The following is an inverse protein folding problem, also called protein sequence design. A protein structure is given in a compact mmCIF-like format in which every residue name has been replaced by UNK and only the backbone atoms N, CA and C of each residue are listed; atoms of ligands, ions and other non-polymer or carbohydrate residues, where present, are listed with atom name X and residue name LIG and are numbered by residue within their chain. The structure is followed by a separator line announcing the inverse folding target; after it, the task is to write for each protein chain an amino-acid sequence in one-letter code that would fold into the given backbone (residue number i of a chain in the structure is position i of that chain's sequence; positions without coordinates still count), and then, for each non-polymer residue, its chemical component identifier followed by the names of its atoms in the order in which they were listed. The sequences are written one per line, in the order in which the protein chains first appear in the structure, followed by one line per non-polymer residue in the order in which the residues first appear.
data_IF_617864533648
#
_entry.id   IF_617864533648
#
_cell.length_a   1.000
_cell.length_b   1.000
_cell.length_c   1.000
_cell.angle_alpha   90.00
_cell.angle_beta   90.00
_cell.angle_gamma   90.00
#
_symmetry.space_group_name_H-M   'P 1'
#
loop_
_entity.id
_entity.type
_entity.pdbx_description
1 polymer ?
#
# COMPACT_ATOMS: atom_id res chain seq x y z
N UNK A 1 21.68 3.27 12.05
CA UNK A 1 20.81 2.65 13.01
C UNK A 1 19.71 2.47 12.25
N UNK A 2 19.16 1.60 12.95
CA UNK A 2 17.98 0.51 11.91
C UNK A 2 16.67 1.24 10.78
N UNK A 3 16.94 2.74 11.09
CA UNK A 3 16.01 3.53 10.05
C UNK A 3 17.15 3.96 9.21
N UNK A 4 18.31 3.99 9.04
CA UNK A 4 19.29 3.78 7.99
C UNK A 4 19.54 2.35 6.94
N UNK A 5 19.17 1.34 7.37
CA UNK A 5 18.93 0.14 6.50
C UNK A 5 18.17 0.42 5.99
N UNK A 6 16.63 0.95 6.33
CA UNK A 6 15.54 1.45 5.52
C UNK A 6 15.75 2.10 4.74
N UNK A 7 16.27 3.20 4.94
CA UNK A 7 16.87 4.39 4.14
C UNK A 7 17.64 4.14 2.78
N UNK A 8 18.46 2.46 2.75
CA UNK A 8 19.47 1.65 1.67
C UNK A 8 18.23 1.46 0.79
N UNK A 9 18.89 2.29 -0.46
CA UNK A 9 17.77 1.83 -1.22
C UNK A 9 17.87 0.47 -1.99
N UNK A 10 18.98 -0.34 -1.66
CA UNK A 10 19.03 -1.68 -2.23
C UNK A 10 18.33 -2.84 -1.63
N UNK A 11 17.96 -2.57 -0.37
CA UNK A 11 17.61 -3.42 0.69
C UNK A 11 16.40 -2.96 0.86
N UNK A 12 15.40 -1.66 0.63
CA UNK A 12 14.38 -1.69 0.47
C UNK A 12 13.88 -2.39 -0.80
N UNK A 13 14.34 -2.32 -2.11
CA UNK A 13 14.68 -3.06 -3.47
C UNK A 13 14.41 -4.54 -3.29
N UNK A 14 15.86 -4.91 -2.62
CA UNK A 14 15.69 -6.75 -2.23
C UNK A 14 14.18 -6.94 -1.50
N UNK A 15 14.00 -6.41 -0.58
CA UNK A 15 13.38 -6.81 0.88
C UNK A 15 11.55 -6.45 -0.11
N UNK A 16 11.32 -5.42 -1.25
CA UNK A 16 10.27 -5.62 -1.59
C UNK A 16 10.48 -6.66 -2.87
N UNK A 17 11.09 -6.79 -2.95
CA UNK A 17 11.18 -7.95 -4.39
C UNK A 17 10.59 -9.44 -3.67
N UNK A 18 11.80 -9.59 -2.80
CA UNK A 18 11.52 -10.92 -1.71
C UNK A 18 9.69 -10.95 -1.78
N UNK A 19 9.12 -9.70 -0.87
CA UNK A 19 7.80 -10.11 -0.52
C UNK A 19 7.09 -10.54 -1.56
N UNK A 20 7.01 -9.87 -3.00
CA UNK A 20 7.01 -9.84 -4.48
C UNK A 20 6.97 -11.63 -4.62
N UNK A 21 7.88 -11.96 -4.05
CA UNK A 21 8.49 -13.49 -4.71
C UNK A 21 7.91 -14.55 -3.79
N UNK A 22 7.49 -14.10 -2.75
CA UNK A 22 6.57 -14.69 -1.14
C UNK A 22 5.35 -14.83 -1.98
N UNK A 23 4.62 -14.26 -2.59
CA UNK A 23 3.61 -13.90 -3.07
C UNK A 23 2.93 -15.19 -3.95
N UNK A 24 3.89 -15.93 -4.66
CA UNK A 24 4.00 -17.13 -5.74
C UNK A 24 4.33 -18.24 -5.03
N UNK A 25 4.27 -18.27 -3.85
CA UNK A 25 4.35 -19.40 -2.47
C UNK A 25 3.36 -19.58 -1.51
N UNK A 26 2.32 -18.68 -2.07
CA UNK A 26 1.90 -18.33 -0.78
C UNK A 26 0.20 -19.77 -0.63
N UNK A 27 0.28 -20.59 -1.88
CA UNK A 27 -0.99 -21.11 -2.38
C UNK A 27 -1.03 -22.10 -1.02
N UNK A 28 -2.11 -23.20 -0.54
CA UNK A 28 -1.62 -23.99 0.84
C UNK A 28 -2.00 -22.98 1.79
N UNK A 29 -1.60 -24.32 2.75
CA UNK A 29 -1.67 -24.09 4.48
C UNK A 29 -0.85 -23.02 4.76
N UNK A 30 -0.51 -22.01 4.10
CA UNK A 30 0.16 -20.24 4.21
C UNK A 30 -0.73 -19.19 4.11
N UNK A 31 -1.73 -19.52 3.50
CA UNK A 31 -2.26 -18.38 2.52
C UNK A 31 -2.88 -16.73 3.49
N UNK A 32 -3.52 -17.46 4.20
CA UNK A 32 -4.31 -16.62 5.24
C UNK A 32 -3.37 -16.19 6.02
N UNK A 33 -2.36 -16.73 6.36
CA UNK A 33 -0.92 -15.88 7.21
C UNK A 33 -0.90 -14.87 6.19
N UNK A 34 0.23 -15.42 4.82
CA UNK A 34 -0.03 -14.28 4.23
C UNK A 34 -0.28 -13.16 3.89
N UNK A 35 -1.86 -13.63 3.42
CA UNK A 35 -2.67 -12.57 3.30
C UNK A 35 -3.09 -10.91 4.08
N UNK A 36 -2.80 -11.93 5.32
CA UNK A 36 -2.45 -10.50 6.68
C UNK A 36 -1.28 -10.07 6.13
N UNK A 37 -0.16 -10.58 5.89
CA UNK A 37 1.13 -9.56 5.82
C UNK A 37 1.00 -8.72 4.09
N UNK A 38 0.19 -9.02 3.05
CA UNK A 38 -0.15 -8.20 2.36
C UNK A 38 -1.19 -7.11 2.87
N UNK A 39 -1.70 -7.09 3.84
CA UNK A 39 -2.51 -6.27 3.99
C UNK A 39 -1.28 -5.36 5.31
N UNK A 40 -0.80 -5.76 5.55
CA UNK A 40 -0.18 -4.77 7.13
C UNK A 40 0.94 -3.96 5.82
N UNK A 41 1.54 -4.83 4.26
CA UNK A 41 2.29 -4.67 3.66
C UNK A 41 2.01 -3.49 3.06
N UNK A 42 0.75 -3.51 2.61
CA UNK A 42 -0.19 -2.62 1.35
C UNK A 42 -0.10 -1.33 1.54
N UNK A 43 0.20 -0.25 2.61
CA UNK A 43 0.15 0.67 2.78
C UNK A 43 1.83 1.01 2.45
N UNK A 44 2.85 0.36 2.84
CA UNK A 44 4.34 0.49 2.40
C UNK A 44 4.06 0.39 1.19
N UNK A 45 3.59 -0.13 0.20
CA UNK A 45 3.82 -0.79 -0.94
C UNK A 45 3.33 0.37 -2.14
N UNK A 46 1.96 0.73 -1.26
CA UNK A 46 1.36 1.85 -2.30
C UNK A 46 1.76 3.16 -2.08
N UNK A 47 2.23 3.68 -1.00
CA UNK A 47 3.30 4.86 -0.73
C UNK A 47 4.46 4.98 -1.29
N UNK A 48 5.28 3.93 -1.32
CA UNK A 48 6.79 3.86 -2.27
C UNK A 48 6.52 3.66 -3.48
N UNK A 49 5.60 3.63 -4.22
CA UNK A 49 5.18 4.07 -5.73
C UNK A 49 5.87 5.68 -5.74
N UNK A 50 5.58 6.42 -5.28
CA UNK A 50 6.31 7.56 -5.07
C UNK A 50 7.99 7.55 -4.72
N UNK A 51 8.30 6.78 -4.10
CA UNK A 51 9.69 6.58 -3.84
C UNK A 51 10.90 7.43 -4.99
N UNK A 52 11.47 7.93 -4.20
CA UNK A 52 12.85 8.75 -5.07
C UNK A 52 13.55 7.68 -5.85
N UNK A 53 13.48 6.87 -5.68
CA UNK A 53 14.91 5.55 -6.43
C UNK A 53 13.79 4.50 -7.13
N UNK A 54 13.76 4.88 -8.88
CA UNK A 54 13.07 4.31 -9.81
C UNK A 54 13.03 2.71 -9.45
N UNK A 55 14.00 1.92 -9.22
CA UNK A 55 14.18 0.70 -8.93
C UNK A 55 13.46 0.40 -7.56
N UNK A 56 13.37 1.15 -6.40
CA UNK A 56 12.30 1.03 -5.56
C UNK A 56 10.39 0.79 -5.93
N UNK A 57 10.38 1.95 -6.82
CA UNK A 57 9.15 1.87 -7.58
C UNK A 57 8.56 1.00 -8.24
N UNK A 58 9.61 0.41 -9.00
CA UNK A 58 9.61 -1.06 -9.81
C UNK A 58 9.46 -2.39 -9.04
N UNK A 59 10.05 -2.16 -7.75
CA UNK A 59 10.13 -3.27 -6.77
C UNK A 59 8.72 -3.88 -6.46
N UNK A 60 8.13 -2.14 -6.18
CA UNK A 60 6.39 -1.91 -5.72
C UNK A 60 5.49 -2.47 -6.52
N UNK A 61 5.94 -2.11 -7.51
CA UNK A 61 4.83 -2.72 -8.76
C UNK A 61 4.78 -4.38 -8.82
N UNK A 62 5.97 -4.57 -9.23
CA UNK A 62 6.40 -5.77 -9.20
C UNK A 62 5.60 -6.80 -8.33
N UNK A 63 5.85 -6.56 -6.84
CA UNK A 63 4.79 -6.80 -5.62
C UNK A 63 3.66 -6.64 -5.31
N UNK A 64 3.21 -5.52 -5.56
CA UNK A 64 1.32 -5.40 -5.90
C UNK A 64 0.65 -6.25 -6.55
N UNK A 65 1.65 -6.59 -8.16
CA UNK A 65 1.24 -7.33 -9.22
C UNK A 65 1.05 -9.11 -8.37
N UNK A 66 2.07 -9.14 -7.91
CA UNK A 66 1.97 -10.66 -7.57
C UNK A 66 1.12 -10.81 -6.16
N UNK A 67 0.50 -9.86 -5.32
CA UNK A 67 -0.19 -9.76 -4.18
C UNK A 67 -1.81 -9.71 -4.54
N UNK A 68 -1.78 -8.89 -5.59
CA UNK A 68 -3.32 -8.86 -6.49
C UNK A 68 -4.00 -9.80 -6.51
N UNK A 69 -3.48 -11.17 -6.67
CA UNK A 69 -4.61 -12.31 -7.13
C UNK A 69 -4.99 -12.80 -5.83
N UNK A 70 -4.53 -12.51 -4.63
CA UNK A 70 -4.02 -13.11 -2.96
C UNK A 70 -4.69 -12.64 -2.57
N UNK A 71 -5.11 -11.04 -2.58
CA UNK A 71 -5.95 -9.81 -1.78
C UNK A 71 -7.51 -10.39 -1.90
N UNK A 72 -8.25 -11.18 -2.63
CA UNK A 72 -9.53 -11.75 -2.50
C UNK A 72 -10.68 -10.27 -3.42
N UNK A 73 -10.05 -9.18 -3.88
CA UNK A 73 -10.92 -8.39 -4.36
C UNK A 73 -10.47 -8.53 -5.95
N UNK A 74 -11.64 -8.63 -7.11
CA UNK A 74 -10.87 -8.67 -8.65
C UNK A 74 -10.69 -7.36 -8.81
N UNK A 75 -11.65 -6.54 -8.28
CA UNK A 75 -11.60 -4.79 -8.55
C UNK A 75 -9.83 -4.45 -8.28
N UNK A 76 -9.47 -4.60 -7.44
CA UNK A 76 -7.68 -4.62 -6.58
C UNK A 76 -7.09 -5.30 -7.98
N UNK A 77 -7.23 -6.61 -7.45
CA UNK A 77 -6.37 -7.32 -8.93
C UNK A 77 -6.03 -6.52 -10.26
N UNK A 78 -7.36 -6.54 -10.76
CA UNK A 78 -7.77 -6.27 -12.05
C UNK A 78 -6.36 -4.85 -12.37
N UNK A 79 -7.14 -4.30 -11.31
CA UNK A 79 -6.41 -2.71 -11.45
C UNK A 79 -5.07 -2.72 -11.33
N UNK A 80 -4.43 -3.72 -10.36
CA UNK A 80 -2.35 -3.98 -10.46
C UNK A 80 -2.55 -4.32 -11.61
N UNK A 81 -2.86 -5.38 -12.07
CA UNK A 81 -2.59 -6.12 -13.41
C UNK A 81 -2.68 -5.09 -14.99
N UNK A 82 -3.32 -4.31 -14.52
CA UNK A 82 -3.24 -3.13 -15.50
C UNK A 82 -2.26 -1.83 -15.91
N UNK A 83 -2.43 -1.15 -14.53
CA UNK A 83 -1.71 -0.11 -14.36
C UNK A 83 -0.31 -0.22 -13.54
N UNK A 84 0.19 -1.17 -13.52
CA UNK A 84 1.52 -1.70 -12.36
C UNK A 84 2.65 -1.93 -13.24
N UNK A 85 2.83 -2.18 -14.61
CA UNK A 85 3.73 -2.43 -15.83
C UNK A 85 4.75 -1.64 -15.07
N UNK A 86 5.87 -2.25 -14.75
CA UNK A 86 7.16 -1.41 -14.01
C UNK A 86 7.91 -0.26 -14.91
N UNK A 87 7.75 -0.72 -16.16
CA UNK A 87 8.55 0.16 -17.17
C UNK A 87 7.96 1.16 -17.62
N UNK A 88 6.30 1.46 -17.25
CA UNK A 88 4.68 2.37 -17.98
C UNK A 88 5.04 3.58 -16.57
N UNK A 89 4.78 4.45 -16.66
CA UNK A 89 4.55 5.73 -16.24
C UNK A 89 3.00 5.47 -15.52
N UNK A 90 2.95 5.90 -13.99
CA UNK A 90 1.65 5.90 -13.17
C UNK A 90 1.09 7.37 -12.96
N UNK A 91 -0.23 7.56 -13.03
CA UNK A 91 -1.11 8.20 -12.85
C UNK A 91 -1.16 7.92 -10.87
N UNK A 92 -0.56 8.45 -10.31
CA UNK A 92 -0.57 8.03 -8.78
C UNK A 92 -1.51 8.59 -8.32
N UNK A 93 -2.24 9.92 -8.86
CA UNK A 93 -3.34 10.61 -7.55
C UNK A 93 -4.61 9.59 -7.81
N UNK A 94 -4.63 9.45 -9.57
CA UNK A 94 -6.11 8.84 -10.20
C UNK A 94 -5.90 7.28 -9.35
N UNK A 95 -4.58 6.23 -10.05
CA UNK A 95 -4.79 5.00 -8.91
C UNK A 95 -4.43 4.59 -7.79
N UNK A 96 -4.46 5.69 -6.88
CA UNK A 96 -4.57 5.81 -5.43
C UNK A 96 -5.94 6.20 -4.92
N UNK A 97 -6.99 6.89 -5.66
CA UNK A 97 -8.26 7.08 -5.15
C UNK A 97 -8.86 5.91 -5.75
N UNK A 98 -8.77 5.23 -7.04
CA UNK A 98 -9.28 4.28 -7.15
C UNK A 98 -9.19 2.75 -6.59
N UNK A 99 -8.37 2.66 -5.90
CA UNK A 99 -7.50 1.78 -5.09
C UNK A 99 -8.10 1.78 -3.95
N UNK A 100 -8.05 3.24 -3.30
CA UNK A 100 -9.03 3.26 -2.53
C UNK A 100 -10.20 2.76 -2.12
N UNK A 101 -11.00 3.28 -3.16
CA UNK A 101 -12.65 2.89 -3.83
C UNK A 101 -12.70 1.27 -3.33
N UNK A 102 -12.00 0.79 -3.88
CA UNK A 102 -12.26 -1.22 -4.03
C UNK A 102 -11.43 -1.68 -2.76
N UNK A 103 -10.35 -0.88 -1.73
CA UNK A 103 -10.13 -1.29 -0.61
C UNK A 103 -11.39 -1.02 0.51
N UNK A 104 -12.05 0.06 0.42
CA UNK A 104 -12.98 0.15 1.61
C UNK A 104 -14.57 -0.24 1.00
N UNK A 105 -14.74 -0.86 -0.47
CA UNK A 105 -15.54 -1.43 -0.65
C UNK A 105 -15.67 -3.02 -0.02
N UNK A 106 -14.72 -3.52 -0.26
CA UNK A 106 -14.27 -4.48 0.13
C UNK A 106 -13.55 -5.26 1.26
N UNK A 107 -12.78 -3.88 1.65
CA UNK A 107 -12.47 -4.37 3.46
C UNK A 107 -12.56 -3.17 3.84
N UNK A 108 -13.76 -2.78 4.40
CA UNK A 108 -14.20 -1.73 5.27
C UNK A 108 -13.83 -1.57 7.19
N UNK A 109 -13.71 -2.66 7.19
CA UNK A 109 -13.01 -2.87 8.90
C UNK A 109 -11.80 -2.87 8.66
N UNK A 110 -10.86 -2.78 7.67
CA UNK A 110 -9.07 -2.33 7.73
C UNK A 110 -9.33 -0.76 7.41
N UNK A 111 -10.28 0.11 7.93
CA UNK A 111 -9.97 1.71 7.74
C UNK A 111 -8.81 2.23 8.56
N UNK A 112 -9.04 1.73 10.15
CA UNK A 112 -8.15 1.91 11.40
C UNK A 112 -7.17 1.69 11.04
N UNK A 113 -6.66 0.46 10.71
CA UNK A 113 -5.29 -0.28 10.51
C UNK A 113 -4.73 0.15 9.47
N UNK A 114 -5.26 0.88 7.90
CA UNK A 114 -4.93 1.35 7.21
C UNK A 114 -4.05 3.11 7.68
N UNK A 115 -5.14 3.76 8.09
CA UNK A 115 -4.97 4.73 8.48
C UNK A 115 -3.73 4.97 9.75
N UNK A 116 -3.56 4.09 10.26
CA UNK A 116 -2.49 3.72 11.09
C UNK A 116 -1.46 4.06 10.78
N UNK A 117 -1.40 3.05 9.85
CA UNK A 117 0.37 2.50 9.37
C UNK A 117 0.46 3.43 8.25
N UNK A 118 -0.77 4.46 7.70
CA UNK A 118 -0.18 5.57 7.08
C UNK A 118 -0.08 7.03 7.71
N UNK A 119 -0.68 6.74 9.10
CA UNK A 119 0.47 8.11 10.20
C UNK A 119 1.73 8.21 9.67
N UNK A 120 2.47 7.14 10.27
CA UNK A 120 4.00 6.55 10.40
C UNK A 120 4.66 7.47 8.73
N UNK A 121 4.18 7.89 8.07
CA UNK A 121 4.46 7.91 6.59
C UNK A 121 4.07 9.66 6.41
N UNK A 122 3.62 10.11 7.62
CA UNK A 122 3.34 11.90 7.97
C UNK A 122 4.71 12.17 7.98
N UNK A 123 5.16 11.60 8.88
CA UNK A 123 7.21 12.19 8.91
C UNK A 123 8.05 11.46 8.18
N UNK A 124 7.76 11.12 6.80
CA UNK A 124 8.69 10.53 6.42
C UNK A 124 9.49 11.27 5.70
N UNK A 125 10.89 11.04 5.55
CA UNK A 125 12.43 11.50 5.21
C UNK A 125 11.82 11.79 3.48
N UNK A 126 11.49 11.01 2.64
CA UNK A 126 11.05 11.51 1.29
C UNK A 126 9.37 12.19 0.86
N UNK A 127 9.85 13.16 0.74
CA UNK A 127 8.83 14.21 0.06
C UNK A 127 7.73 13.84 0.02
N UNK A 128 7.77 13.26 -1.38
CA UNK A 128 6.71 12.69 -2.27
C UNK A 128 5.88 11.68 -1.61
N UNK A 129 6.77 10.51 -0.89
CA UNK A 129 5.92 9.74 -0.21
C UNK A 129 5.57 10.21 1.45
N UNK A 130 5.91 11.78 1.86
CA UNK A 130 5.60 12.28 3.09
C UNK A 130 4.21 13.20 2.86
N UNK A 131 3.79 13.45 1.11
CA UNK A 131 2.74 13.97 0.87
C UNK A 131 1.82 13.29 0.17
N UNK A 132 1.94 12.04 -0.28
CA UNK A 132 1.11 10.85 -0.15
C UNK A 132 0.45 10.11 0.54
N UNK A 133 1.15 10.04 2.14
CA UNK A 133 0.65 9.51 3.38
C UNK A 133 -0.63 10.58 3.35
N UNK A 134 -1.02 12.01 3.46
CA UNK A 134 -2.41 12.56 3.64
C UNK A 134 -3.46 12.15 2.38
N UNK A 135 -2.71 12.15 1.47
CA UNK A 135 -3.76 12.31 0.28
C UNK A 135 -4.25 10.59 0.39
N UNK A 136 -3.64 9.53 0.84
CA UNK A 136 -4.04 8.25 1.11
C UNK A 136 -5.05 8.25 2.29
N UNK A 137 -4.90 8.73 3.29
CA UNK A 137 -5.73 9.17 4.40
C UNK A 137 -6.95 9.89 4.06
N UNK A 138 -6.91 10.69 3.22
CA UNK A 138 -7.83 11.59 2.65
C UNK A 138 -9.02 10.51 1.31
N UNK A 139 -8.50 9.67 0.65
CA UNK A 139 -8.52 9.26 0.10
C UNK A 139 -10.10 7.61 0.46
N UNK A 140 -8.97 7.20 1.65
CA UNK A 140 -10.01 6.36 2.06
C UNK A 140 -11.13 6.71 2.97
N UNK A 141 -10.87 7.76 3.63
CA UNK A 141 -11.98 8.65 4.57
C UNK A 141 -13.18 9.12 3.19
N UNK A 142 -12.61 9.59 2.09
CA UNK A 142 -13.60 9.41 1.08
C UNK A 142 -14.50 8.49 0.52
N UNK A 143 -13.98 7.25 0.51
CA UNK A 143 -14.79 6.35 0.50
C UNK A 143 -15.20 5.31 1.46
N UNK A 144 -14.71 5.51 2.51
CA UNK A 144 -15.56 4.99 4.10
C UNK A 144 -17.04 5.64 3.91
N UNK A 145 -17.90 3.91 4.57
CA UNK A 145 -19.14 4.82 5.04
C UNK A 145 -19.05 5.53 6.24
N UNK A 146 -20.44 6.68 6.60
CA UNK A 146 -20.19 7.68 7.62
C UNK A 146 -20.25 7.15 8.96
N UNK A 147 -20.73 5.50 9.39
CA UNK A 147 -20.64 4.68 10.44
C UNK A 147 -19.07 4.30 10.03
N UNK A 148 -18.59 4.03 9.76
CA UNK A 148 -16.81 3.27 9.67
C UNK A 148 -16.15 4.92 9.75
N UNK A 149 -16.46 5.91 9.67
CA UNK A 149 -15.58 7.13 9.58
C UNK A 149 -15.55 7.50 10.72
N UNK A 150 -16.77 7.15 12.01
CA UNK A 150 -17.13 7.67 13.35
C UNK A 150 -16.38 6.63 14.20
N UNK A 151 -15.78 5.76 13.49
CA UNK A 151 -14.50 4.81 14.58
C UNK A 151 -13.48 4.85 14.34
N UNK A 152 -12.64 5.52 14.06
CA UNK A 152 -12.06 6.71 13.32
C UNK A 152 -11.60 7.82 14.28
N UNK A 153 -10.90 7.37 15.35
CA UNK A 153 -10.15 9.11 16.46
C UNK A 153 -9.68 9.76 15.44
N UNK A 154 -10.68 10.85 14.93
CA UNK A 154 -10.24 11.87 14.19
C UNK A 154 -8.92 12.27 14.46
N UNK A 155 -8.80 12.89 15.73
CA UNK A 155 -8.02 13.66 16.90
C UNK A 155 -6.57 13.05 16.99
N UNK A 156 -6.23 11.79 16.61
CA UNK A 156 -4.74 11.21 16.35
C UNK A 156 -4.58 11.50 15.06
N UNK A 157 -5.41 11.81 13.84
CA UNK A 157 -5.00 12.30 12.86
C UNK A 157 -4.65 13.42 12.55
N UNK A 158 -4.89 14.58 13.34
CA UNK A 158 -4.60 16.10 13.68
C UNK A 158 -3.46 16.41 14.55
N UNK A 159 -2.76 15.50 15.31
CA UNK A 159 -1.93 15.45 16.56
C UNK A 159 -0.40 15.48 15.29
#
# INVERSE_FOLDING_TARGET
GLLSLQEEPNLRKASIFLFGNLAKFSSGSGEDAFFEQILYGLVTLLLHLQDPKPEVIKACKFALRACGPILGCAGLCEMFQKHLHEEWSLHYGEFMNDACKHLMQNFPEMLSRLVSINLFYFKSSWPDVRAAAPMFVGFLILHADREQSRQLDLDELMA
#
